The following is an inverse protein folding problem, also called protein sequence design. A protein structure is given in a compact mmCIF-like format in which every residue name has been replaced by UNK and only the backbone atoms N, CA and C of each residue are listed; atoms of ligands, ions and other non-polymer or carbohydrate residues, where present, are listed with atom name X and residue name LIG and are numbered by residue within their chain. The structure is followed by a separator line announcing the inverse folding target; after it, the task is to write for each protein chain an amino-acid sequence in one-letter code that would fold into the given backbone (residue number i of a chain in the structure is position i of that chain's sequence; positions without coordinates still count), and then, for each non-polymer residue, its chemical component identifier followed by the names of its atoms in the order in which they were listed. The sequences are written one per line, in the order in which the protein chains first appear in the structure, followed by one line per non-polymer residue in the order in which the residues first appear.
data_IF_590999151362
#
_entry.id   IF_590999151362
#
_cell.length_a   1.000
_cell.length_b   1.000
_cell.length_c   1.000
_cell.angle_alpha   90.00
_cell.angle_beta   90.00
_cell.angle_gamma   90.00
#
_symmetry.space_group_name_H-M   'P 1'
#
loop_
_entity.id
_entity.type
_entity.pdbx_description
1 polymer ?
#
# COMPACT_ATOMS: atom_id res chain seq x y z
N UNK A 1 -0.25 -2.86 12.71
CA UNK A 1 -1.63 -3.09 12.63
C UNK A 1 -2.92 -2.83 12.57
N UNK A 2 -3.71 -3.68 11.64
CA UNK A 2 -5.65 -3.05 11.81
C UNK A 2 -6.16 -4.56 11.96
N UNK A 3 -6.64 -4.55 12.58
CA UNK A 3 -7.81 -5.96 13.37
C UNK A 3 -9.20 -5.52 12.53
N UNK A 4 -9.15 -6.46 11.60
CA UNK A 4 -10.63 -6.71 11.14
C UNK A 4 -11.46 -7.81 11.75
N UNK A 5 -12.49 -7.79 11.78
CA UNK A 5 -13.98 -8.44 12.02
C UNK A 5 -15.26 -8.29 11.18
N UNK A 6 -15.72 -9.44 10.76
CA UNK A 6 -16.53 -9.24 10.12
C UNK A 6 -17.90 -9.60 11.30
N UNK A 7 -18.75 -9.03 11.37
CA UNK A 7 -19.91 -9.50 12.00
C UNK A 7 -21.30 -9.80 11.76
N UNK A 8 -20.96 -10.15 10.10
CA UNK A 8 -21.95 -10.58 9.22
C UNK A 8 -21.96 -12.07 9.09
N UNK A 9 -23.16 -13.06 8.65
CA UNK A 9 -23.18 -14.51 8.87
C UNK A 9 -22.57 -15.10 7.33
N UNK A 10 -22.39 -13.85 6.27
CA UNK A 10 -21.89 -14.26 4.83
C UNK A 10 -20.32 -13.46 5.34
N UNK A 11 -19.63 -14.60 3.96
CA UNK A 11 -18.33 -13.76 3.77
C UNK A 11 -18.00 -12.69 3.06
N UNK A 12 -17.32 -11.49 3.47
CA UNK A 12 -16.74 -10.19 3.06
C UNK A 12 -15.44 -10.72 2.23
N UNK A 13 -15.13 -10.20 0.91
CA UNK A 13 -14.02 -9.97 0.06
C UNK A 13 -13.37 -8.53 0.29
N UNK A 14 -12.44 -8.31 1.00
CA UNK A 14 -11.95 -7.35 1.23
C UNK A 14 -10.61 -6.97 -0.32
N UNK A 15 -11.33 -6.04 -1.10
CA UNK A 15 -10.50 -5.49 -2.22
C UNK A 15 -9.22 -4.94 -2.23
N UNK A 16 -9.67 -3.83 -1.56
CA UNK A 16 -8.60 -3.01 -1.59
C UNK A 16 -8.26 -1.92 -0.08
N UNK A 17 -7.26 -1.06 0.47
CA UNK A 17 -7.21 -0.39 1.14
C UNK A 17 -7.28 1.01 0.64
N UNK A 18 -7.35 1.73 0.94
CA UNK A 18 -7.15 3.33 0.75
C UNK A 18 -6.28 4.23 2.24
N UNK A 19 -5.21 4.26 2.33
CA UNK A 19 -5.02 4.91 3.60
C UNK A 19 -3.97 5.99 3.38
N UNK A 20 -3.60 7.03 4.83
CA UNK A 20 -2.78 7.89 4.72
C UNK A 20 -2.02 7.75 6.23
N UNK A 21 -0.75 7.51 5.97
CA UNK A 21 -0.22 7.94 7.26
C UNK A 21 0.45 9.50 7.86
N UNK A 22 0.57 10.34 8.98
CA UNK A 22 1.00 11.04 9.63
C UNK A 22 1.83 11.26 10.40
N UNK A 23 2.58 12.12 10.69
CA UNK A 23 3.41 12.15 11.72
C UNK A 23 3.45 13.81 11.92
N UNK A 24 3.20 13.96 13.43
CA UNK A 24 3.16 15.05 13.85
C UNK A 24 2.15 15.90 13.45
N UNK A 25 0.66 15.41 12.96
CA UNK A 25 -0.39 16.00 12.38
C UNK A 25 0.19 16.26 10.72
N UNK A 26 1.41 16.40 9.96
CA UNK A 26 1.70 15.99 8.86
C UNK A 26 1.88 14.82 8.26
N UNK A 27 0.79 14.79 6.93
CA UNK A 27 0.82 13.71 6.14
C UNK A 27 1.99 13.47 5.23
N UNK A 28 2.81 12.55 5.32
CA UNK A 28 4.45 11.97 4.95
C UNK A 28 3.77 11.01 4.26
N UNK A 29 3.05 10.05 4.06
CA UNK A 29 2.59 9.12 3.23
C UNK A 29 1.25 8.56 2.89
N UNK A 30 0.77 8.37 1.37
CA UNK A 30 -0.70 8.03 1.31
C UNK A 30 -0.37 6.63 0.21
N UNK A 31 -1.31 5.56 0.55
CA UNK A 31 -1.12 4.75 -0.67
C UNK A 31 -2.37 4.08 -0.47
N UNK A 32 -2.75 3.19 -1.98
CA UNK A 32 -3.58 2.47 -2.08
C UNK A 32 -3.31 0.92 -2.10
N UNK A 33 -3.61 -0.08 -1.78
CA UNK A 33 -2.83 -1.88 -1.41
C UNK A 33 -4.32 -2.38 -2.02
N UNK A 34 -4.12 -3.46 -2.82
CA UNK A 34 -5.09 -4.42 -3.34
C UNK A 34 -4.56 -5.45 -2.39
N UNK A 35 -5.69 -5.83 -1.39
CA UNK A 35 -5.75 -6.56 -0.07
C UNK A 35 -6.16 -7.37 -0.44
N UNK A 36 -7.07 -8.41 -1.72
CA UNK A 36 -8.02 -9.73 -2.08
C UNK A 36 -8.00 -10.36 -1.02
N UNK A 37 -8.48 -10.40 -0.32
CA UNK A 37 -8.50 -11.27 1.00
C UNK A 37 -9.71 -11.60 1.27
N UNK A 38 -10.08 -12.51 1.68
CA UNK A 38 -11.98 -13.08 2.08
C UNK A 38 -11.70 -13.25 3.71
N UNK A 39 -12.29 -12.76 3.99
CA UNK A 39 -12.75 -12.62 5.53
C UNK A 39 -13.97 -13.43 5.98
N UNK A 40 -13.58 -14.37 6.16
CA UNK A 40 -15.15 -15.71 6.84
C UNK A 40 -16.14 -15.04 7.84
N UNK A 41 -17.44 -15.52 7.71
CA UNK A 41 -18.61 -14.99 8.84
C UNK A 41 -17.73 -15.38 9.84
N UNK A 42 -18.34 -14.24 10.98
CA UNK A 42 -17.70 -14.07 11.90
C UNK A 42 -16.57 -13.96 12.20
N UNK A 43 -15.32 -14.11 11.44
CA UNK A 43 -14.02 -14.13 11.27
C UNK A 43 -13.15 -12.43 11.78
N UNK A 44 -12.22 -13.02 12.66
CA UNK A 44 -11.46 -11.62 12.61
C UNK A 44 -10.27 -11.90 12.12
N UNK A 45 -9.49 -10.87 11.46
CA UNK A 45 -8.27 -10.95 10.94
C UNK A 45 -7.35 -9.89 10.93
N UNK A 46 -5.82 -10.02 11.28
CA UNK A 46 -4.95 -8.83 11.32
C UNK A 46 -4.56 -8.58 10.06
N UNK A 47 -4.17 -7.19 9.37
CA UNK A 47 -3.55 -6.86 8.41
C UNK A 47 -2.44 -6.17 9.00
N UNK A 48 -1.31 -6.17 7.93
CA UNK A 48 -0.21 -5.03 8.29
C UNK A 48 -0.59 -4.20 7.43
N UNK A 49 -0.59 -3.00 7.85
CA UNK A 49 -0.32 -2.06 6.76
C UNK A 49 1.01 -1.45 6.56
N UNK A 50 1.57 -1.42 5.79
CA UNK A 50 3.24 -0.35 5.65
C UNK A 50 2.71 0.59 5.48
N UNK A 51 4.07 1.26 5.84
CA UNK A 51 3.98 3.00 5.91
C UNK A 51 5.54 2.88 5.80
N UNK A 52 5.88 3.98 4.58
CA UNK A 52 7.37 4.45 4.46
C UNK A 52 7.40 6.01 5.12
N UNK A 53 8.63 6.26 5.71
CA UNK A 53 8.88 7.59 5.93
C UNK A 53 10.38 7.92 5.57
N UNK A 54 10.56 9.14 5.01
CA UNK A 54 11.66 9.42 4.81
C UNK A 54 12.66 9.99 5.68
N UNK A 55 13.93 9.86 5.67
CA UNK A 55 14.40 10.28 6.67
C UNK A 55 14.36 12.46 6.66
N UNK A 56 13.77 12.88 5.90
CA UNK A 56 13.41 14.04 5.93
C UNK A 56 12.40 14.30 6.96
N UNK A 57 10.96 13.58 6.41
CA UNK A 57 10.31 13.65 7.59
C UNK A 57 10.36 13.40 9.02
N UNK A 58 11.30 12.19 9.09
CA UNK A 58 11.60 12.38 10.14
C UNK A 58 12.85 13.28 11.08
N UNK A 59 13.45 13.61 10.27
CA UNK A 59 14.58 15.28 10.65
C UNK A 59 13.37 16.29 11.10
N UNK A 60 12.44 16.66 10.70
CA UNK A 60 11.17 17.79 10.21
C UNK A 60 11.01 17.37 12.05
N UNK A 61 10.68 16.21 12.75
CA UNK A 61 10.16 16.06 13.69
C UNK A 61 11.41 16.66 15.10
N UNK A 62 12.32 15.95 14.48
CA UNK A 62 13.43 16.13 14.99
C UNK A 62 14.52 17.33 15.69
N UNK A 63 14.01 18.46 15.22
CA UNK A 63 14.14 19.60 15.08
C UNK A 63 14.17 20.12 16.78
N UNK A 64 13.74 19.26 18.08
CA UNK A 64 14.01 19.39 19.68
C UNK A 64 13.86 18.44 20.19
N UNK A 65 14.42 16.84 19.91
CA UNK A 65 14.12 15.79 20.27
C UNK A 65 12.51 15.03 20.98
N UNK A 66 12.21 14.59 20.48
CA UNK A 66 11.29 13.74 20.88
C UNK A 66 11.93 12.02 20.53
N UNK A 67 11.69 11.41 22.02
CA UNK A 67 12.39 9.85 21.45
C UNK A 67 11.72 9.12 20.83
N UNK A 68 10.21 9.73 20.48
CA UNK A 68 9.13 9.09 19.86
C UNK A 68 8.44 10.11 18.97
N UNK A 69 8.04 9.71 17.83
CA UNK A 69 6.54 10.28 16.89
C UNK A 69 5.79 9.99 16.73
N UNK A 70 4.71 11.23 16.92
CA UNK A 70 3.72 11.40 17.34
C UNK A 70 2.82 10.55 15.67
N UNK A 71 2.65 9.40 15.35
CA UNK A 71 2.31 8.43 14.27
C UNK A 71 0.45 8.56 14.32
N UNK A 72 0.04 9.39 13.39
CA UNK A 72 -1.23 8.63 12.79
C UNK A 72 -1.38 8.00 11.90
N UNK A 73 -2.39 7.22 11.88
CA UNK A 73 -2.95 6.53 10.83
C UNK A 73 -4.44 6.37 10.45
N UNK A 74 -4.58 6.63 8.98
CA UNK A 74 -6.02 6.57 8.97
C UNK A 74 -6.92 6.36 7.70
N UNK A 75 -8.06 5.26 6.99
CA UNK A 75 -7.88 4.83 6.22
C UNK A 75 -9.30 4.26 6.03
N UNK A 76 -9.28 3.81 4.77
CA UNK A 76 -10.65 2.95 4.68
C UNK A 76 -10.43 1.58 3.84
N UNK A 77 -11.03 0.70 4.03
CA UNK A 77 -11.07 -0.33 3.54
C UNK A 77 -12.17 -1.01 2.71
N UNK A 78 -12.24 -1.01 1.82
CA UNK A 78 -12.99 -1.44 0.71
C UNK A 78 -13.41 -2.88 0.51
N UNK A 79 -15.58 -3.36 0.88
CA UNK A 79 -15.37 -4.55 0.73
C UNK A 79 -16.49 -4.89 -0.40
N UNK A 80 -16.51 -5.97 -0.96
CA UNK A 80 -17.89 -6.85 -1.67
C UNK A 80 -18.25 -8.04 -0.41
N UNK A 81 -19.78 -7.62 -0.43
CA UNK A 81 -20.70 -9.22 0.10
C UNK A 81 -20.89 -9.96 -0.90
N UNK A 82 -20.96 -10.94 -0.27
CA UNK A 82 -21.27 -12.23 -1.62
C UNK A 82 -23.20 -12.49 -1.51
N UNK A 83 -23.60 -11.22 -1.42
CA UNK A 83 -25.36 -11.09 -1.93
C UNK A 83 -25.42 -10.58 -3.07
N UNK A 84 -26.21 -11.26 -3.74
CA UNK A 84 -26.83 -11.02 -5.44
C UNK A 84 -27.07 -9.46 -5.40
N UNK A 85 -27.02 -8.99 -4.18
CA UNK A 85 -27.58 -7.53 -4.30
C UNK A 85 -26.83 -6.34 -4.61
N UNK A 86 -25.46 -6.96 -3.83
CA UNK A 86 -24.47 -5.76 -3.84
C UNK A 86 -23.30 -6.21 -4.67
N UNK A 87 -23.83 -7.19 -5.64
CA UNK A 87 -23.26 -7.18 -7.06
C UNK A 87 -23.42 -6.82 -7.63
N UNK A 88 -24.85 -6.46 -8.00
CA UNK A 88 -25.93 -5.32 -8.33
C UNK A 88 -25.38 -4.29 -8.29
N UNK A 89 -25.31 -3.61 -7.34
CA UNK A 89 -24.81 -1.98 -6.66
C UNK A 89 -23.26 -1.94 -6.70
N UNK A 90 -22.61 -2.86 -7.17
CA UNK A 90 -21.21 -2.73 -7.24
C UNK A 90 -21.03 -2.65 -9.15
N UNK A 91 -21.49 -3.21 -9.53
CA UNK A 91 -21.58 -2.86 -11.15
C UNK A 91 -22.64 -1.81 -11.98
N UNK A 92 -23.34 -1.40 -11.04
CA UNK A 92 -23.70 -0.15 -10.99
C UNK A 92 -23.30 1.19 -10.64
N UNK A 93 -21.62 0.79 -10.26
CA UNK A 93 -20.93 2.31 -9.39
C UNK A 93 -21.72 2.86 -8.88
N UNK A 94 -22.64 2.35 -8.02
CA UNK A 94 -24.02 2.92 -6.98
C UNK A 94 -23.15 3.71 -5.74
N UNK A 95 -22.19 2.58 -4.96
CA UNK A 95 -21.68 2.65 -3.92
C UNK A 95 -20.72 1.58 -3.20
N UNK A 96 -19.56 2.00 -3.53
CA UNK A 96 -18.50 0.97 -2.63
C UNK A 96 -18.64 0.68 -1.29
N UNK A 97 -19.06 -0.51 -0.75
CA UNK A 97 -18.91 -0.52 0.56
C UNK A 97 -17.78 -0.13 1.25
N UNK A 98 -17.39 0.36 2.02
CA UNK A 98 -16.40 1.07 2.75
C UNK A 98 -16.64 1.00 4.55
N UNK A 99 -15.02 0.61 4.96
CA UNK A 99 -15.18 0.67 6.44
C UNK A 99 -14.38 1.73 6.78
N UNK A 100 -14.01 2.88 7.42
CA UNK A 100 -12.83 3.58 7.91
C UNK A 100 -12.88 3.13 9.28
N UNK A 101 -10.98 3.30 9.14
CA UNK A 101 -10.19 3.24 10.14
C UNK A 101 -9.60 4.27 11.14
N UNK A 102 -9.21 4.46 12.13
CA UNK A 102 -7.90 5.90 12.70
C UNK A 102 -7.88 4.92 13.98
N UNK A 103 -6.27 5.24 14.27
CA UNK A 103 -5.31 5.13 14.89
C UNK A 103 -3.75 5.97 14.94
N UNK A 104 -3.65 5.99 16.19
CA UNK A 104 -2.52 6.90 16.82
C UNK A 104 -1.94 6.27 17.58
N UNK A 105 -0.39 6.33 17.38
CA UNK A 105 0.45 5.88 18.08
C UNK A 105 1.91 6.53 18.60
N UNK A 106 2.67 6.89 19.36
CA UNK A 106 4.00 7.05 19.85
C UNK A 106 5.26 6.70 18.96
N UNK A 107 5.45 6.27 17.83
CA UNK A 107 6.51 5.35 17.52
C UNK A 107 8.00 5.98 17.94
N UNK A 108 8.73 5.12 18.80
CA UNK A 108 10.10 5.34 19.34
C UNK A 108 10.47 5.28 18.14
N UNK A 109 11.46 6.22 17.73
CA UNK A 109 13.02 6.64 16.39
C UNK A 109 13.77 5.42 16.36
N UNK A 110 13.83 4.28 17.53
CA UNK A 110 14.58 3.03 17.29
C UNK A 110 13.37 2.13 16.61
N UNK A 111 12.27 2.46 16.78
CA UNK A 111 11.42 1.01 15.64
C UNK A 111 11.62 1.54 14.46
N UNK A 112 11.60 2.93 14.17
CA UNK A 112 12.03 3.41 12.87
C UNK A 112 13.01 2.60 11.83
N UNK A 113 12.82 1.35 10.77
CA UNK A 113 13.32 0.59 9.97
C UNK A 113 13.91 1.54 8.77
N UNK A 114 14.69 2.41 8.82
CA UNK A 114 15.18 3.43 7.64
C UNK A 114 15.64 2.45 6.29
N UNK A 115 14.92 2.18 5.28
CA UNK A 115 15.20 1.84 4.11
C UNK A 115 15.36 2.63 3.38
N UNK A 116 17.06 2.81 3.32
CA UNK A 116 18.01 3.53 2.43
C UNK A 116 17.82 3.47 0.88
N UNK A 117 16.84 4.29 0.25
CA UNK A 117 16.29 4.12 -1.12
C UNK A 117 17.93 4.13 -1.47
N UNK A 118 18.13 3.25 -1.88
CA UNK A 118 19.43 2.80 -2.66
C UNK A 118 18.98 2.15 -4.19
N UNK A 119 19.23 3.07 -4.82
CA UNK A 119 19.06 3.25 -6.57
C UNK A 119 18.00 2.26 -6.82
N UNK A 120 17.01 2.02 -7.19
CA UNK A 120 16.30 1.20 -8.37
C UNK A 120 16.88 1.77 -9.34
N UNK A 121 17.98 0.72 -9.67
CA UNK A 121 18.29 1.20 -11.55
C UNK A 121 17.53 0.63 -12.01
N UNK A 122 17.15 1.10 -13.07
CA UNK A 122 15.74 1.10 -13.74
C UNK A 122 16.64 -0.63 -15.03
N UNK A 123 15.69 -1.73 -14.25
CA UNK A 123 15.83 -3.13 -14.84
C UNK A 123 16.04 -3.03 -16.54
N UNK A 124 16.72 -2.40 -17.27
CA UNK A 124 17.21 -2.37 -18.76
C UNK A 124 17.37 -4.10 -18.66
N UNK A 125 16.18 -5.07 -19.51
CA UNK A 125 16.27 -5.78 -19.75
C UNK A 125 16.69 -5.88 -21.54
N UNK A 126 18.35 -5.56 -21.26
CA UNK A 126 18.80 -6.08 -22.83
C UNK A 126 19.05 -7.25 -22.80
N UNK A 127 18.24 -7.73 -23.20
CA UNK A 127 17.58 -9.14 -24.06
C UNK A 127 17.15 -9.08 -25.53
N UNK A 128 17.93 -8.91 -26.63
CA UNK A 128 18.05 -8.81 -27.85
C UNK A 128 19.35 -9.12 -28.72
N UNK A 129 19.87 -10.81 -28.59
CA UNK A 129 21.01 -10.71 -29.18
C UNK A 129 19.80 -10.73 -30.82
N UNK A 130 20.60 -9.67 -31.82
CA UNK A 130 20.71 -9.83 -32.86
C UNK A 130 21.37 -10.19 -33.34
N UNK A 131 21.78 -11.55 -34.24
CA UNK A 131 22.67 -12.16 -35.31
C UNK A 131 22.79 -11.15 -36.12
N UNK A 132 23.92 -10.79 -36.33
CA UNK A 132 24.26 -10.12 -37.84
C UNK A 132 24.87 -10.70 -38.55
N UNK A 133 24.68 -11.98 -39.51
CA UNK A 133 25.37 -12.29 -40.43
C UNK A 133 26.37 -11.18 -41.38
N UNK A 134 27.29 -11.43 -41.81
CA UNK A 134 27.92 -10.59 -42.67
C UNK A 134 27.51 -11.06 -43.75
N UNK A 135 27.16 -9.83 -44.66
CA UNK A 135 26.88 -9.63 -45.95
C UNK A 135 27.77 -9.48 -46.42
N UNK A 136 28.70 -9.70 -47.95
CA UNK A 136 29.48 -9.75 -48.31
C UNK A 136 29.93 -8.14 -49.18
N UNK A 137 31.20 -7.66 -49.01
CA UNK A 137 32.12 -7.11 -49.70
C UNK A 137 31.67 -7.05 -51.49
N UNK A 138 30.70 -5.95 -52.15
CA UNK A 138 31.24 -5.79 -53.68
C UNK A 138 32.01 -4.31 -53.61
N UNK A 139 32.32 -4.46 -54.93
CA UNK A 139 33.86 -3.51 -55.10
C UNK A 139 33.34 -2.41 -55.39
N UNK A 140 33.88 -0.91 -55.55
CA UNK A 140 33.49 0.04 -56.12
C UNK A 140 34.12 0.62 -57.19
N UNK A 141 33.68 1.21 -58.26
CA UNK A 141 33.85 1.77 -59.79
C UNK A 141 35.26 1.91 -60.24
#
# INVERSE_FOLDING_TARGET
DVRLTNQNAEPLEIVHVDYSFAVDGRRVFRARRATRTTLGSFASHTITIPAVITDEDARWTAAGRPMSIAGTVQGEFVYVSQSTLAEILLDSGVRQPSVGFHGSEDIPFSAVRTVSAHTIAPLVTMGATLETEPVGTMPAP
#
